data_IF_547994408608
#
_entry.id   IF_547994408608
#
_cell.length_a   1.000
_cell.length_b   1.000
_cell.length_c   1.000
_cell.angle_alpha   90.00
_cell.angle_beta   90.00
_cell.angle_gamma   90.00
#
_symmetry.space_group_name_H-M   'P 1'
#
loop_
_entity.id
_entity.type
_entity.pdbx_description
1 polymer ?
#
# COMPACT_ATOMS: atom_id res chain seq x y z
N UNK A 1 -5.42 -12.97 -4.05
CA UNK A 1 -5.67 -11.77 -5.07
C UNK A 1 -4.12 -11.74 -5.70
N UNK A 2 -4.19 -11.62 -6.63
CA UNK A 2 -3.40 -11.40 -8.06
C UNK A 2 -1.98 -10.24 -7.29
N UNK A 3 -0.60 -10.41 -7.77
CA UNK A 3 0.03 -9.29 -7.20
C UNK A 3 0.08 -8.24 -8.05
N UNK A 4 -0.20 -9.07 -9.40
CA UNK A 4 0.19 -7.89 -10.72
C UNK A 4 -1.13 -6.31 -10.48
N UNK A 5 -2.36 -6.99 -9.55
CA UNK A 5 -3.25 -5.90 -9.20
C UNK A 5 -2.72 -4.82 -8.25
N UNK A 6 -1.99 -5.93 -6.80
CA UNK A 6 -1.57 -4.96 -6.22
C UNK A 6 -0.06 -4.28 -6.18
N UNK A 7 0.39 -4.30 -7.43
CA UNK A 7 1.48 -3.50 -7.84
C UNK A 7 1.22 -2.14 -8.79
N UNK A 8 0.06 -2.66 -9.43
CA UNK A 8 -0.49 -1.73 -10.70
C UNK A 8 -1.01 -0.93 -9.76
N UNK A 9 -1.90 -0.94 -8.36
CA UNK A 9 -2.16 -0.23 -7.33
C UNK A 9 -1.34 0.79 -7.18
N UNK A 10 -0.16 0.28 -6.38
CA UNK A 10 1.04 0.90 -6.04
C UNK A 10 1.54 1.75 -6.91
N UNK A 11 1.58 1.04 -8.06
CA UNK A 11 2.58 1.88 -9.25
C UNK A 11 1.68 3.16 -9.27
N UNK A 12 0.30 3.32 -9.05
CA UNK A 12 -0.13 4.46 -9.56
C UNK A 12 -0.32 5.46 -8.56
N UNK A 13 -1.09 5.14 -7.34
CA UNK A 13 -0.73 5.64 -6.19
C UNK A 13 0.81 6.67 -5.72
N UNK A 14 2.14 5.65 -5.96
CA UNK A 14 3.39 6.47 -5.83
C UNK A 14 3.47 7.03 -7.32
N UNK A 15 2.86 7.10 -8.17
CA UNK A 15 3.34 7.54 -9.42
C UNK A 15 5.07 6.75 -9.50
N UNK A 16 5.15 5.20 -9.68
CA UNK A 16 6.47 4.79 -10.02
C UNK A 16 6.19 3.74 -10.36
N UNK A 17 6.85 3.08 -10.98
CA UNK A 17 7.07 1.73 -12.05
C UNK A 17 7.64 0.92 -11.55
N UNK A 18 7.09 -0.04 -10.74
CA UNK A 18 7.77 -1.28 -10.65
C UNK A 18 7.10 -2.55 -11.73
N UNK A 19 7.89 -3.53 -11.83
CA UNK A 19 7.64 -4.55 -12.84
C UNK A 19 6.36 -5.44 -12.28
N UNK A 20 5.34 -5.59 -12.65
CA UNK A 20 3.72 -5.96 -12.72
C UNK A 20 3.48 -7.51 -12.10
N UNK A 21 5.31 -7.82 -12.81
CA UNK A 21 4.80 -9.50 -12.36
C UNK A 21 6.24 -9.90 -11.46
N UNK A 22 6.43 -9.04 -10.83
CA UNK A 22 7.51 -9.42 -9.67
C UNK A 22 6.62 -10.32 -8.42
N UNK A 23 7.51 -10.82 -7.62
CA UNK A 23 6.87 -11.29 -6.58
C UNK A 23 6.55 -10.44 -5.43
N UNK A 24 5.94 -11.28 -4.11
CA UNK A 24 5.43 -10.17 -3.13
C UNK A 24 6.55 -9.32 -2.28
N UNK A 25 7.88 -10.39 -2.78
CA UNK A 25 9.09 -10.14 -1.45
C UNK A 25 10.06 -9.29 -2.54
N UNK A 26 10.26 -9.52 -3.55
CA UNK A 26 10.54 -8.05 -4.57
C UNK A 26 10.16 -6.86 -4.35
N UNK A 27 8.85 -7.13 -4.85
CA UNK A 27 8.09 -5.99 -4.59
C UNK A 27 8.34 -5.37 -3.11
N UNK A 28 8.19 -5.73 -2.10
CA UNK A 28 8.70 -5.26 -0.75
C UNK A 28 9.90 -4.80 -0.96
N UNK A 29 10.96 -5.71 -1.37
CA UNK A 29 12.50 -4.96 -1.73
C UNK A 29 12.70 -3.66 -2.17
N UNK A 30 11.74 -3.57 -3.23
CA UNK A 30 11.81 -2.46 -4.38
C UNK A 30 11.08 -1.51 -3.68
N UNK A 31 10.12 -1.66 -2.97
CA UNK A 31 9.18 -0.37 -2.52
C UNK A 31 10.29 0.26 -1.16
N UNK A 32 10.65 -0.60 -0.71
CA UNK A 32 11.75 0.05 0.75
C UNK A 32 12.80 0.24 0.38
N UNK A 33 13.35 0.64 -1.15
CA UNK A 33 14.43 0.98 -1.37
C UNK A 33 13.99 2.52 -2.06
N UNK A 34 12.61 2.69 -2.64
CA UNK A 34 12.10 4.06 -3.01
C UNK A 34 11.83 4.73 -1.43
N UNK A 35 11.09 3.92 -0.90
CA UNK A 35 10.60 4.58 0.74
C UNK A 35 12.45 5.02 1.26
N UNK A 36 12.68 4.68 1.67
CA UNK A 36 14.22 4.88 1.96
C UNK A 36 15.19 5.91 1.70
N UNK A 37 14.82 6.56 0.22
CA UNK A 37 15.32 7.38 -0.37
C UNK A 37 14.16 8.87 0.18
N UNK A 38 13.32 8.65 0.13
CA UNK A 38 12.49 9.58 0.54
C UNK A 38 12.74 9.78 1.80
N UNK A 39 13.02 8.87 2.78
CA UNK A 39 13.23 9.18 4.60
C UNK A 39 14.69 9.91 4.63
N UNK A 40 15.68 9.81 3.42
CA UNK A 40 16.82 10.56 3.19
C UNK A 40 16.75 11.87 2.37
N UNK A 41 15.61 12.29 1.51
CA UNK A 41 16.00 12.90 0.63
C UNK A 41 14.95 13.95 0.58
N UNK A 42 13.50 13.25 1.02
CA UNK A 42 12.48 14.34 0.65
C UNK A 42 11.42 13.71 1.79
N UNK A 43 11.39 13.84 3.13
CA UNK A 43 10.67 13.00 4.08
C UNK A 43 9.43 13.74 4.05
N UNK A 44 9.32 15.10 3.72
CA UNK A 44 8.08 15.43 3.44
C UNK A 44 7.12 14.97 2.55
N UNK A 45 7.84 14.80 1.70
CA UNK A 45 6.95 14.15 0.49
C UNK A 45 6.58 12.76 0.76
N UNK A 46 7.36 11.94 1.63
CA UNK A 46 6.76 10.51 2.22
C UNK A 46 5.54 10.78 3.25
N UNK A 47 5.34 12.02 3.94
CA UNK A 47 4.89 11.85 5.08
C UNK A 47 3.56 12.45 4.31
N UNK A 48 3.58 13.09 3.11
CA UNK A 48 1.93 13.06 2.26
C UNK A 48 1.84 12.07 1.66
N UNK A 49 2.47 11.38 0.95
CA UNK A 49 2.38 9.81 0.48
C UNK A 49 1.86 9.58 1.07
N UNK A 50 2.14 9.17 2.58
CA UNK A 50 1.55 8.16 3.58
C UNK A 50 0.18 8.76 3.92
N UNK A 51 -0.23 9.74 4.18
CA UNK A 51 -1.48 10.43 4.36
C UNK A 51 -2.34 10.39 3.04
N UNK A 52 -2.11 10.34 2.27
CA UNK A 52 -2.59 10.06 0.52
C UNK A 52 -3.01 8.88 0.88
N UNK A 53 -2.36 7.76 0.97
CA UNK A 53 -2.29 6.19 0.89
C UNK A 53 -3.41 6.14 2.14
N UNK A 54 -3.50 7.38 3.47
CA UNK A 54 -4.66 6.63 4.23
C UNK A 54 -3.92 5.48 5.43
N UNK A 55 -2.50 5.10 5.17
CA UNK A 55 -1.94 4.71 6.39
C UNK A 55 -1.71 5.26 7.53
N UNK A 56 -2.02 4.40 8.95
CA UNK A 56 -2.15 4.69 10.20
C UNK A 56 -0.77 5.28 10.28
N UNK A 57 -0.21 6.85 10.93
CA UNK A 57 1.20 7.38 11.26
C UNK A 57 1.48 6.83 12.65
N UNK A 58 0.30 6.61 13.95
CA UNK A 58 0.80 6.02 14.45
C UNK A 58 1.25 4.59 14.94
N UNK A 59 0.61 4.04 13.98
CA UNK A 59 1.09 2.36 13.72
C UNK A 59 2.51 2.57 13.36
N UNK A 60 2.86 3.09 12.29
CA UNK A 60 4.37 3.77 11.54
C UNK A 60 5.01 3.84 12.59
N UNK A 61 4.89 4.87 13.65
CA UNK A 61 5.67 5.46 14.64
C UNK A 61 5.65 3.89 15.85
N UNK A 62 4.87 3.78 16.04
CA UNK A 62 4.67 2.50 16.92
C UNK A 62 6.01 1.37 16.76
N UNK A 63 5.84 0.76 15.31
CA UNK A 63 6.83 0.18 14.70
C UNK A 63 8.21 0.35 14.66
N UNK A 64 7.96 1.59 14.59
CA UNK A 64 9.73 2.05 13.88
C UNK A 64 10.59 2.17 15.69
N UNK A 65 9.44 2.17 16.76
CA UNK A 65 10.43 2.19 17.68
C UNK A 65 10.08 0.92 18.63
N UNK A 66 9.86 0.17 17.81
CA UNK A 66 9.65 -1.65 18.72
C UNK A 66 10.73 -2.16 17.52
N UNK A 67 11.36 -1.98 17.33
CA UNK A 67 11.66 -3.28 15.84
C UNK A 67 13.43 -2.18 15.48
N UNK A 68 14.38 -2.94 15.02
CA UNK A 68 15.48 -2.23 14.66
C UNK A 68 15.62 -2.71 12.97
N UNK A 69 14.25 -3.52 12.80
CA UNK A 69 13.84 -3.30 11.39
C UNK A 69 14.86 -2.23 10.28
N UNK A 70 14.66 -2.48 9.00
CA UNK A 70 14.66 -1.50 8.19
C UNK A 70 13.15 -0.24 8.39
N UNK A 71 13.45 0.97 8.14
CA UNK A 71 12.38 1.26 8.32
C UNK A 71 11.72 1.58 6.81
N UNK A 72 12.15 1.47 6.32
CA UNK A 72 11.82 1.45 4.54
C UNK A 72 11.11 -0.13 4.04
N UNK A 73 11.34 -0.96 4.92
CA UNK A 73 10.61 -1.90 4.43
C UNK A 73 9.41 -2.17 5.54
N UNK A 74 9.39 -1.75 7.07
CA UNK A 74 8.51 -1.14 7.82
C UNK A 74 7.39 -0.50 6.85
N UNK A 75 7.54 0.39 6.28
CA UNK A 75 6.79 1.33 5.84
C UNK A 75 5.92 0.41 4.42
N UNK A 76 6.88 -0.07 3.77
CA UNK A 76 6.70 -0.74 2.38
C UNK A 76 5.61 -2.03 2.99
N UNK A 77 5.75 -2.77 4.20
CA UNK A 77 4.50 -3.51 4.80
C UNK A 77 3.67 -2.84 5.02
N UNK A 78 3.44 -1.88 5.72
CA UNK A 78 2.50 -1.18 5.93
C UNK A 78 1.27 -0.48 4.51
N UNK A 79 1.82 -0.19 3.48
CA UNK A 79 1.42 0.20 2.41
C UNK A 79 0.84 -0.89 1.18
N UNK A 80 1.76 -1.86 1.77
CA UNK A 80 0.70 -3.49 0.99
C UNK A 80 -0.29 -3.70 1.50
N UNK A 81 -0.16 -3.82 2.95
CA UNK A 81 -1.01 -4.27 3.51
C UNK A 81 -2.39 -3.40 3.04
N UNK A 82 -2.18 -2.03 3.32
CA UNK A 82 -3.02 -1.29 3.25
C UNK A 82 -3.83 -1.40 1.58
N UNK A 83 -3.16 -1.62 0.84
CA UNK A 83 -3.36 -1.42 -0.56
C UNK A 83 -3.97 -3.15 -0.61
N UNK A 84 -3.88 -3.97 0.05
CA UNK A 84 -4.05 -4.70 -0.37
C UNK A 84 -5.57 -5.28 0.16
N UNK A 85 -5.83 -4.88 1.59
CA UNK A 85 -7.31 -4.32 2.32
C UNK A 85 -7.77 -3.82 1.24
N UNK A 86 -7.60 -2.37 0.85
CA UNK A 86 -8.64 -1.83 -0.31
C UNK A 86 -9.31 -2.13 -1.50
N UNK A 87 -8.28 -3.41 -1.42
CA UNK A 87 -8.41 -3.91 -3.38
C UNK A 87 -9.16 -5.13 -2.63
N UNK A 88 -9.40 -5.60 -1.73
CA UNK A 88 -10.47 -6.63 -0.88
C UNK A 88 -11.61 -6.20 -1.00
N UNK A 89 -11.62 -5.26 0.17
CA UNK A 89 -12.65 -4.16 -0.16
C UNK A 89 -13.38 -3.74 -0.97
N UNK A 90 -13.11 -3.17 -2.01
CA UNK A 90 -13.61 -2.77 -3.38
C UNK A 90 -14.30 -4.19 -4.19
N UNK A 91 -13.45 -5.32 -3.84
CA UNK A 91 -14.05 -6.25 -4.95
C UNK A 91 -15.53 -6.93 -4.17
N UNK A 92 -15.21 -7.07 -2.50
CA UNK A 92 -16.11 -7.64 -1.81
C UNK A 92 -17.69 -6.61 -1.95
N UNK A 93 -17.28 -5.41 -1.86
CA UNK A 93 -18.33 -4.57 -1.92
C UNK A 93 -19.25 -4.81 -3.48
N UNK A 94 -18.01 -4.67 -4.70
CA UNK A 94 -18.53 -4.61 -5.80
C UNK A 94 -18.76 -6.21 -6.31
N UNK A 95 -19.02 -6.84 -5.25
CA UNK A 95 -19.70 -8.67 -5.45
C UNK A 95 -21.13 -8.15 -4.53
N UNK A 96 -21.35 -7.33 -3.47
CA UNK A 96 -22.58 -6.62 -2.64
C UNK A 96 -23.25 -6.36 -3.52
N UNK A 97 -23.12 -5.37 -4.20
CA UNK A 97 -23.87 -4.83 -5.25
C UNK A 97 -24.28 -5.74 -6.63
N UNK A 98 -23.19 -6.73 -6.75
CA UNK A 98 -24.22 -7.59 -7.86
C UNK A 98 -25.00 -8.66 -7.36
N UNK A 99 -24.90 -9.16 -5.89
CA UNK A 99 -25.69 -9.73 -5.40
C UNK A 99 -27.03 -8.81 -4.50
N UNK A 100 -27.21 -7.79 -4.93
CA UNK A 100 -28.10 -6.73 -4.30
C UNK A 100 -29.30 -6.85 -5.40
N UNK A 101 -30.42 -6.99 -5.07
CA UNK A 101 -31.89 -6.76 -6.09
C UNK A 101 -31.57 -4.93 -6.62
N UNK A 102 -32.38 -4.68 -7.74
CA UNK A 102 -32.34 -3.15 -8.00
C UNK A 102 -33.45 -2.36 -6.91
N UNK A 103 -34.38 -3.02 -6.45
CA UNK A 103 -35.10 -2.46 -5.42
C UNK A 103 -33.72 -2.15 -4.14
N UNK A 104 -33.02 -2.92 -3.96
CA UNK A 104 -32.46 -2.38 -2.57
C UNK A 104 -31.13 -1.71 -2.71
N UNK A 105 -31.09 -1.35 -4.23
CA UNK A 105 -29.86 -0.33 -4.09
C UNK A 105 -30.57 1.34 -4.26
N UNK A 106 -31.66 1.48 -3.93
CA UNK A 106 -32.31 2.86 -3.63
C UNK A 106 -31.34 3.99 -4.62
#
# INVERSE_FOLDING_TARGET
MDNKELITSINTELAISLPEDESLDKLRQALSVYLNELIDKNFQQLLNLLYRLDVNENKIRQMLNNTTEDAGLIIADLIIERQSQKIIARKQFHQKQGDISEDEKW
#
